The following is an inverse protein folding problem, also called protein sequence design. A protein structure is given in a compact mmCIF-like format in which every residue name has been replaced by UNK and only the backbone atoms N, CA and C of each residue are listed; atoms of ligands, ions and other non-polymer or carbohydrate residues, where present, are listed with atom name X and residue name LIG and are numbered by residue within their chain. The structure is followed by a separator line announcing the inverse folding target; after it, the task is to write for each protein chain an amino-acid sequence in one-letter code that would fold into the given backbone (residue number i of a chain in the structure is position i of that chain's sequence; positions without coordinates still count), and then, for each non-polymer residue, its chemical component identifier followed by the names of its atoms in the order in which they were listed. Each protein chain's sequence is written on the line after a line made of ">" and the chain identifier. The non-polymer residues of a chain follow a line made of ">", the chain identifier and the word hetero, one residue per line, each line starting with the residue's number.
data_IF_059911831771
#
_entry.id   IF_059911831771
#
_cell.length_a   1.000
_cell.length_b   1.000
_cell.length_c   1.000
_cell.angle_alpha   90.00
_cell.angle_beta   90.00
_cell.angle_gamma   90.00
#
_symmetry.space_group_name_H-M   'P 1'
#
loop_
_entity.id
_entity.type
_entity.pdbx_description
1 polymer ?
#
# COMPACT_ATOMS: atom_id res chain seq x y z
N UNK A 1 2.87 6.17 2.34
CA UNK A 1 2.56 5.55 0.97
C UNK A 1 3.87 5.75 -0.10
N UNK A 2 4.07 6.78 -0.73
CA UNK A 2 4.16 7.39 -1.97
C UNK A 2 5.80 7.00 -2.05
N UNK A 3 6.39 6.87 -0.51
CA UNK A 3 7.92 6.86 -0.29
C UNK A 3 8.29 4.75 -0.24
N UNK A 4 7.28 4.24 -0.16
CA UNK A 4 7.68 2.66 -0.19
C UNK A 4 7.71 1.62 -1.27
N UNK A 5 8.45 0.89 -1.51
CA UNK A 5 8.93 0.38 -2.55
C UNK A 5 7.55 -0.27 -3.28
N UNK A 6 7.80 -0.53 -4.79
CA UNK A 6 6.41 -0.81 -5.36
C UNK A 6 5.97 -2.04 -5.12
N UNK A 7 4.81 -2.45 -5.15
CA UNK A 7 4.30 -4.03 -4.58
C UNK A 7 4.40 -3.73 -2.92
N UNK A 8 5.33 -3.29 -2.16
CA UNK A 8 5.35 -3.14 -0.73
C UNK A 8 4.02 -1.84 -0.19
N UNK A 9 4.49 -1.29 -1.06
CA UNK A 9 3.38 0.15 -1.07
C UNK A 9 1.77 -0.66 -1.06
N UNK A 10 1.52 -1.41 -2.59
CA UNK A 10 0.22 -2.15 -2.31
C UNK A 10 -0.15 -3.34 -1.04
N UNK A 11 0.99 -3.98 -0.74
CA UNK A 11 0.38 -4.60 0.27
C UNK A 11 0.25 -4.13 1.33
N UNK A 12 0.48 -2.64 2.21
CA UNK A 12 0.83 -1.82 3.10
C UNK A 12 -1.12 -1.28 2.60
N UNK A 13 -1.13 -0.75 1.46
CA UNK A 13 -2.42 -0.65 1.34
C UNK A 13 -3.73 -0.69 1.43
N UNK A 14 -3.49 -2.29 0.50
CA UNK A 14 -4.20 -3.01 0.76
C UNK A 14 -5.09 -3.61 2.31
N UNK A 15 -3.93 -3.87 2.99
CA UNK A 15 -4.03 -4.49 4.87
C UNK A 15 -4.61 -3.26 5.56
N UNK A 16 -3.90 -1.77 5.07
CA UNK A 16 -4.01 -0.61 6.01
C UNK A 16 -5.79 -0.82 5.62
N UNK A 17 -6.74 -0.66 4.40
CA UNK A 17 -7.93 -0.22 4.02
C UNK A 17 -8.80 -1.55 4.70
N UNK A 18 -8.25 -2.45 4.78
CA UNK A 18 -9.12 -3.69 5.29
C UNK A 18 -9.36 -4.18 6.39
N UNK A 19 -7.85 -3.51 7.45
CA UNK A 19 -7.39 -4.01 8.06
C UNK A 19 -6.93 -2.88 9.35
N UNK A 20 -7.40 -1.77 8.94
CA UNK A 20 -6.90 -0.95 9.63
C UNK A 20 -5.07 -0.24 9.36
N UNK A 21 -4.92 1.19 9.46
CA UNK A 21 -4.01 1.66 8.77
C UNK A 21 -2.85 1.60 9.99
N UNK A 22 -3.28 1.69 11.32
CA UNK A 22 -1.76 1.89 12.18
C UNK A 22 -1.83 0.46 12.49
N UNK A 23 -2.35 -0.40 12.52
CA UNK A 23 -1.67 -2.07 12.08
C UNK A 23 -1.33 -2.34 11.20
N UNK A 24 -1.75 -2.25 9.93
CA UNK A 24 -0.60 -2.52 8.84
C UNK A 24 0.54 -1.31 9.23
N UNK A 25 0.84 -0.62 9.36
CA UNK A 25 1.96 0.12 9.52
C UNK A 25 2.97 -0.47 10.21
N UNK A 26 2.69 -1.51 12.00
CA UNK A 26 2.63 -2.10 12.68
C UNK A 26 3.95 -3.42 12.00
N UNK A 27 2.63 -4.12 10.87
CA UNK A 27 2.68 -5.09 10.65
C UNK A 27 4.40 -5.22 9.39
N UNK A 28 4.36 -3.74 8.75
CA UNK A 28 5.21 -3.49 7.91
C UNK A 28 6.52 -3.41 8.87
N UNK A 29 6.16 -2.47 10.14
CA UNK A 29 7.76 -2.10 11.08
C UNK A 29 8.14 -3.48 11.15
N UNK A 30 7.24 -4.50 11.81
CA UNK A 30 7.78 -5.53 12.07
C UNK A 30 8.37 -6.27 11.15
N UNK A 31 7.81 -6.52 10.27
CA UNK A 31 8.27 -7.22 8.49
C UNK A 31 9.69 -6.49 8.25
N UNK A 32 10.07 -5.22 8.11
CA UNK A 32 11.45 -4.82 7.75
C UNK A 32 12.22 -4.51 9.36
N UNK A 33 12.16 -4.81 10.42
CA UNK A 33 12.59 -4.85 12.00
C UNK A 33 13.27 -3.86 12.55
N UNK A 34 12.19 -3.08 11.97
CA UNK A 34 12.30 -1.37 13.18
C UNK A 34 11.03 -1.53 14.24
N UNK A 35 11.52 -0.21 15.09
CA UNK A 35 10.42 -0.16 16.33
C UNK A 35 8.73 -0.31 15.85
N UNK A 36 7.84 -0.94 16.02
CA UNK A 36 6.47 -1.14 15.84
C UNK A 36 5.78 0.10 16.56
N UNK A 37 5.90 2.10 16.26
CA UNK A 37 5.50 2.92 16.46
C UNK A 37 3.84 3.16 15.75
N UNK A 38 3.69 2.22 14.91
CA UNK A 38 2.61 2.87 13.96
C UNK A 38 2.97 4.06 13.42
N UNK A 39 3.77 4.10 12.85
CA UNK A 39 4.08 5.87 11.99
C UNK A 39 5.24 5.26 10.66
N UNK A 40 4.77 5.47 9.74
CA UNK A 40 5.65 4.91 8.23
C UNK A 40 6.53 6.30 8.24
N UNK A 41 7.68 6.79 9.00
CA UNK A 41 8.44 7.76 8.94
C UNK A 41 9.25 7.43 8.17
N UNK A 42 10.81 8.00 8.17
CA UNK A 42 12.42 8.18 7.58
C UNK A 42 12.73 6.47 7.71
N UNK A 43 13.05 6.21 8.83
CA UNK A 43 12.94 5.12 9.66
C UNK A 43 12.36 3.59 8.42
N UNK A 44 10.97 3.78 9.14
CA UNK A 44 10.90 2.47 8.16
C UNK A 44 10.76 2.37 6.95
N UNK A 45 10.93 3.55 6.23
CA UNK A 45 10.80 3.78 4.40
C UNK A 45 12.11 3.07 4.17
N UNK A 46 13.38 3.54 5.01
CA UNK A 46 14.70 3.15 4.40
C UNK A 46 15.21 2.14 4.95
N UNK A 47 13.76 1.14 6.25
CA UNK A 47 14.67 -0.40 6.04
C UNK A 47 13.71 -0.76 5.30
N UNK A 48 12.41 -0.36 4.38
CA UNK A 48 11.98 -1.08 3.61
C UNK A 48 12.69 -1.51 1.93
N UNK A 49 13.49 0.16 1.98
CA UNK A 49 13.98 0.10 0.82
C UNK A 49 15.01 -1.05 0.91
N UNK A 50 15.95 -0.79 2.30
CA UNK A 50 17.07 -2.02 2.32
C UNK A 50 16.61 -3.59 2.07
N UNK A 51 15.75 -3.95 2.33
CA UNK A 51 15.24 -5.21 2.11
C UNK A 51 14.98 -5.39 0.60
N UNK A 52 14.96 -6.76 0.26
CA UNK A 52 14.13 -7.36 -0.88
C UNK A 52 12.97 -7.26 -0.97
N UNK A 53 12.53 -6.21 -1.71
CA UNK A 53 10.52 -6.09 -1.78
C UNK A 53 9.76 -7.12 -1.35
N UNK A 54 9.92 -8.39 -1.97
CA UNK A 54 9.49 -9.90 -2.27
C UNK A 54 9.42 -10.06 -0.82
N UNK A 55 10.63 -10.17 -0.09
CA UNK A 55 10.60 -10.51 0.95
C UNK A 55 9.79 -9.97 2.20
N UNK A 56 9.92 -8.64 2.21
CA UNK A 56 8.47 -7.83 2.61
C UNK A 56 7.06 -8.08 2.87
N UNK A 57 7.29 -8.05 1.36
CA UNK A 57 5.72 -8.50 0.74
C UNK A 57 4.89 -9.87 0.98
N UNK A 58 6.04 -11.01 1.42
CA UNK A 58 5.52 -12.16 1.61
C UNK A 58 5.38 -12.50 3.17
N UNK A 59 6.17 -11.95 3.55
CA UNK A 59 6.17 -11.49 5.22
C UNK A 59 5.10 -10.58 5.58
N UNK A 60 4.50 -9.56 4.75
CA UNK A 60 3.70 -8.95 4.98
C UNK A 60 2.29 -9.74 5.19
N UNK A 61 2.33 -10.60 4.20
CA UNK A 61 1.11 -11.26 3.74
C UNK A 61 0.52 -12.34 4.36
N UNK A 62 1.68 -13.17 4.85
CA UNK A 62 1.85 -13.88 6.08
C UNK A 62 0.97 -13.20 7.37
N UNK A 63 1.93 -12.60 7.89
CA UNK A 63 1.26 -11.47 9.14
C UNK A 63 0.02 -11.09 9.25
N UNK A 64 -0.17 -11.05 8.01
CA UNK A 64 -2.03 -10.28 7.95
C UNK A 64 -3.06 -11.85 7.41
N UNK A 65 -2.88 -12.85 6.95
CA UNK A 65 -3.00 -13.81 7.35
C UNK A 65 -3.16 -14.72 8.63
N UNK A 66 -2.20 -14.74 8.97
CA UNK A 66 -2.17 -15.35 10.33
C UNK A 66 -3.00 -14.26 11.83
N UNK A 67 -3.03 -12.98 11.52
CA UNK A 67 -3.81 -11.91 12.22
C UNK A 67 -5.71 -12.81 11.83
N UNK A 68 -5.64 -12.90 10.19
CA UNK A 68 -6.99 -13.09 9.94
C UNK A 68 -7.47 -13.70 10.45
N UNK A 69 -6.72 -15.57 10.21
CA UNK A 69 -6.98 -17.09 11.42
C UNK A 69 -7.33 -16.22 12.42
N UNK A 70 -7.10 -15.57 13.49
CA UNK A 70 -7.62 -15.02 14.88
C UNK A 70 -8.71 -14.44 15.03
N UNK A 71 -8.93 -14.45 13.90
CA UNK A 71 -10.55 -13.35 13.64
C UNK A 71 -12.15 -14.42 14.45
N UNK A 72 -12.79 -14.07 15.15
CA UNK A 72 -13.85 -14.93 15.88
C UNK A 72 -14.90 -15.38 14.10
N UNK A 73 -14.45 -14.77 13.63
CA UNK A 73 -15.63 -14.44 12.41
C UNK A 73 -14.80 -15.59 11.06
N UNK A 74 -13.35 -15.74 11.60
CA UNK A 74 -12.70 -16.72 10.45
C UNK A 74 -13.15 -17.97 9.43
N UNK A 75 -14.21 -18.70 10.29
CA UNK A 75 -14.81 -19.93 10.33
C UNK A 75 -16.13 -19.71 8.89
N UNK A 76 -16.48 -18.32 8.94
CA UNK A 76 -17.55 -17.45 7.85
C UNK A 76 -16.60 -16.98 6.81
N UNK A 77 -15.77 -16.26 6.85
CA UNK A 77 -15.15 -15.73 5.73
C UNK A 77 -13.55 -15.75 5.24
N UNK A 78 -12.91 -16.82 5.87
CA UNK A 78 -11.91 -16.96 6.45
C UNK A 78 -11.52 -17.54 5.22
N UNK A 79 -11.97 -18.28 3.61
CA UNK A 79 -11.93 -18.47 2.49
C UNK A 79 -11.91 -17.23 1.86
N UNK A 80 -12.94 -16.43 1.47
CA UNK A 80 -12.52 -15.12 0.45
C UNK A 80 -11.36 -13.83 1.14
N UNK A 81 -10.90 -14.15 2.53
CA UNK A 81 -10.12 -13.47 2.96
C UNK A 81 -8.76 -14.72 2.81
N UNK A 82 -8.46 -15.43 2.55
CA UNK A 82 -7.05 -16.46 2.27
C UNK A 82 -7.26 -15.90 0.85
N UNK A 83 -8.14 -16.16 0.00
CA UNK A 83 -8.06 -15.91 -1.54
C UNK A 83 -7.80 -13.95 -1.99
N UNK A 84 -8.27 -13.21 -1.13
CA UNK A 84 -7.88 -11.86 -1.41
C UNK A 84 -6.37 -11.69 -0.90
N UNK A 85 -6.07 -11.96 0.17
CA UNK A 85 -4.29 -12.17 0.75
C UNK A 85 -3.38 -12.72 -0.22
N UNK A 86 -3.92 -13.70 -0.88
CA UNK A 86 -2.82 -14.45 -2.13
C UNK A 86 -3.14 -13.73 -3.48
N UNK A 87 -3.96 -13.02 -3.92
CA UNK A 87 -4.41 -12.16 -4.84
C UNK A 87 -3.61 -11.04 -4.92
N UNK A 88 -3.77 -10.08 -3.52
CA UNK A 88 -2.37 -9.09 -3.43
C UNK A 88 -1.00 -9.82 -3.38
N UNK A 89 -1.10 -10.43 -2.58
CA UNK A 89 0.73 -11.18 -2.59
C UNK A 89 1.10 -11.33 -3.96
N UNK A 90 0.70 -12.18 -4.94
CA UNK A 90 1.00 -12.06 -6.31
C UNK A 90 0.75 -10.76 -6.99
N UNK A 91 -0.14 -9.71 -7.17
CA UNK A 91 -0.15 -8.55 -7.48
C UNK A 91 1.32 -7.86 -7.26
N UNK A 92 1.69 -7.78 -6.08
CA UNK A 92 2.48 -7.00 -5.11
C UNK A 92 3.68 -7.51 -5.59
N UNK A 93 3.98 -8.74 -5.94
CA UNK A 93 5.00 -9.47 -6.24
C UNK A 93 5.58 -9.22 -7.93
N UNK A 94 4.49 -8.99 -8.50
CA UNK A 94 4.39 -8.69 -9.98
C UNK A 94 4.70 -7.13 -9.54
N UNK A 95 4.35 -6.70 -9.25
CA UNK A 95 4.83 -4.96 -9.37
C UNK A 95 6.01 -4.34 -8.52
N UNK A 96 7.01 -5.28 -7.73
CA UNK A 96 8.46 -4.93 -6.78
C UNK A 96 9.25 -5.66 -8.42
N UNK A 97 8.43 -6.54 -9.57
CA UNK A 97 9.46 -7.27 -10.48
C UNK A 97 9.86 -5.97 -11.63
N UNK A 98 8.53 -5.16 -11.61
CA UNK A 98 8.38 -4.65 -13.10
C UNK A 98 9.34 -3.24 -13.22
N UNK A 99 9.83 -2.81 -11.79
CA UNK A 99 10.85 -2.14 -12.07
C UNK A 99 12.03 -2.28 -12.23
N UNK A 100 12.70 -2.14 -13.48
CA UNK A 100 14.30 -2.28 -13.84
C UNK A 100 14.96 -1.35 -12.43
N UNK A 101 16.01 -2.01 -11.51
CA UNK A 101 16.99 -0.48 -10.85
C UNK A 101 17.39 0.24 -11.77
N UNK A 102 16.63 2.09 -11.46
CA UNK A 102 17.14 3.33 -12.28
C UNK A 102 18.49 3.16 -12.28
N UNK A 103 18.89 3.25 -13.42
CA UNK A 103 20.56 3.24 -13.78
C UNK A 103 21.57 3.90 -12.32
N UNK A 104 22.17 3.18 -11.73
CA UNK A 104 23.23 3.90 -11.38
C UNK A 104 24.11 4.70 -11.94
N UNK A 105 23.42 6.34 -11.85
CA UNK A 105 24.12 6.51 -12.54
C UNK A 105 26.19 6.98 -12.05
N UNK A 106 26.95 6.07 -12.93
CA UNK A 106 28.10 5.87 -12.62
C UNK A 106 28.28 7.59 -13.14
N UNK A 107 29.63 8.26 -12.14
CA UNK A 107 29.70 9.69 -12.20
C UNK A 107 30.82 9.79 -13.69
N UNK A 108 30.30 10.13 -15.21
CA UNK A 108 30.50 10.83 -15.86
C UNK A 108 32.21 11.64 -16.13
N UNK A 109 32.80 11.48 -16.27
CA UNK A 109 34.20 12.44 -16.33
C UNK A 109 33.90 13.50 -17.00
N UNK A 110 34.19 14.50 -15.99
CA UNK A 110 34.28 16.33 -16.66
C UNK A 110 34.76 16.24 -17.88
N UNK A 111 34.02 16.65 -19.36
CA UNK A 111 34.78 17.09 -20.27
C UNK A 111 33.69 17.51 -21.28
N UNK A 112 33.99 19.34 -20.98
CA UNK A 112 34.68 20.29 -21.72
C UNK A 112 33.58 20.93 -22.34
N UNK A 113 33.80 21.98 -22.21
CA UNK A 113 33.03 23.39 -23.14
C UNK A 113 33.69 23.55 -24.42
N UNK A 114 32.47 23.90 -25.59
CA UNK A 114 32.68 24.84 -26.17
C UNK A 114 31.74 24.85 -26.98
N UNK A 115 31.80 26.03 -27.31
CA UNK A 115 29.95 26.96 -28.03
C UNK A 115 29.97 26.52 -29.85
N UNK A 116 29.08 26.63 -30.18
CA UNK A 116 28.58 27.54 -31.81
C UNK A 116 27.13 27.46 -32.50
N UNK A 117 26.79 28.60 -32.35
CA UNK A 117 25.28 28.96 -33.14
C UNK A 117 25.33 28.27 -34.59
N UNK A 118 23.49 28.70 -34.31
CA UNK A 118 23.78 28.72 -36.04
C UNK A 118 21.96 28.30 -36.10
N UNK A 119 20.56 29.43 -35.78
CA UNK A 119 19.40 29.51 -36.57
C UNK A 119 18.27 28.70 -37.10
N UNK A 120 17.36 29.21 -36.90
CA UNK A 120 16.23 28.37 -36.87
C UNK A 120 15.49 27.57 -37.60
N UNK A 121 14.38 26.28 -37.20
CA UNK A 121 13.80 25.43 -38.12
C UNK A 121 12.23 25.54 -37.74
N UNK A 122 11.79 26.55 -38.14
CA UNK A 122 10.04 26.32 -38.36
C UNK A 122 9.37 24.94 -37.53
N UNK A 123 8.50 25.58 -37.48
CA UNK A 123 7.44 24.88 -36.31
C UNK A 123 6.49 24.04 -37.59
N UNK A 124 5.39 23.07 -36.97
CA UNK A 124 4.43 22.49 -37.18
C UNK A 124 4.00 21.80 -36.11
N UNK A 125 2.53 22.70 -35.93
CA UNK A 125 1.52 22.82 -35.36
C UNK A 125 0.80 21.43 -35.60
N UNK A 126 0.73 20.25 -35.05
CA UNK A 126 -0.61 19.31 -35.07
C UNK A 126 -1.71 19.24 -34.28
N UNK A 127 -2.72 19.54 -34.62
CA UNK A 127 -4.23 19.60 -33.74
C UNK A 127 -4.39 18.15 -33.22
N UNK A 128 -5.02 18.33 -32.28
CA UNK A 128 -5.43 17.14 -31.46
C UNK A 128 -6.65 16.32 -32.07
N UNK A 129 -6.55 15.19 -32.16
CA UNK A 129 -8.13 14.71 -32.33
C UNK A 129 -8.93 13.93 -30.82
N UNK A 130 -9.69 14.68 -30.07
CA UNK A 130 -10.72 14.27 -29.39
C UNK A 130 -11.00 12.85 -29.48
N UNK A 131 -10.93 12.20 -28.12
CA UNK A 131 -11.15 10.95 -28.38
C UNK A 131 -12.31 10.85 -27.01
N UNK A 132 -13.22 10.81 -26.49
CA UNK A 132 -13.88 10.28 -24.91
C UNK A 132 -13.77 8.83 -25.44
N UNK A 133 -12.89 8.01 -24.63
CA UNK A 133 -13.06 6.62 -24.32
C UNK A 133 -13.41 6.24 -23.09
N UNK A 134 -14.23 5.18 -23.24
CA UNK A 134 -15.25 5.35 -22.22
C UNK A 134 -14.76 4.48 -20.46
N UNK A 135 -15.87 4.27 -19.56
CA UNK A 135 -15.92 3.97 -18.43
C UNK A 135 -15.08 2.65 -17.76
N UNK A 136 -14.69 2.69 -17.17
CA UNK A 136 -14.37 1.80 -16.30
C UNK A 136 -14.35 1.48 -15.15
N UNK A 137 -15.58 0.65 -14.67
CA UNK A 137 -15.44 -0.50 -13.17
C UNK A 137 -15.66 -0.01 -12.24
N UNK A 138 -17.35 0.25 -11.87
CA UNK A 138 -17.60 0.67 -10.76
C UNK A 138 -17.01 -0.14 -9.58
N UNK A 139 -17.06 0.68 -8.23
CA UNK A 139 -16.57 0.30 -7.32
C UNK A 139 -18.28 -0.66 -6.36
N UNK A 140 -18.42 -1.75 -6.64
CA UNK A 140 -19.25 -2.36 -5.65
C UNK A 140 -18.72 -2.39 -4.59
N UNK A 141 -19.00 -1.48 -3.96
CA UNK A 141 -18.77 -1.43 -2.14
C UNK A 141 -19.66 -2.55 -1.63
N UNK A 142 -19.88 -3.98 -1.39
CA UNK A 142 -20.19 -4.61 -0.48
C UNK A 142 -19.56 -4.51 0.72
N UNK A 143 -20.29 -3.31 1.78
CA UNK A 143 -19.92 -3.10 3.15
C UNK A 143 -21.41 -4.16 3.31
N UNK A 144 -21.40 -5.23 3.88
CA UNK A 144 -21.80 -6.41 4.30
C UNK A 144 -21.53 -5.92 5.97
N UNK A 145 -22.42 -5.28 6.28
CA UNK A 145 -21.94 -4.64 7.76
C UNK A 145 -21.90 -6.24 9.15
N UNK A 146 -21.21 -6.10 10.29
CA UNK A 146 -21.27 -6.33 11.11
C UNK A 146 -20.92 -5.31 12.43
N UNK A 147 -21.82 -3.96 12.25
CA UNK A 147 -21.72 -3.07 13.38
C UNK A 147 -22.83 -3.59 14.24
N UNK A 148 -22.19 -4.72 14.99
CA UNK A 148 -23.21 -5.33 16.27
C UNK A 148 -22.40 -6.16 16.77
N UNK A 149 -21.56 -5.90 17.81
CA UNK A 149 -21.07 -6.42 18.82
C UNK A 149 -19.95 -5.62 19.48
N UNK A 150 -20.32 -4.39 19.77
CA UNK A 150 -19.85 -3.88 20.98
C UNK A 150 -20.44 -3.68 21.71
N UNK A 151 -21.01 -4.11 22.90
CA UNK A 151 -21.49 -3.70 23.85
C UNK A 151 -20.48 -3.47 24.86
N UNK A 152 -20.56 -2.45 25.92
CA UNK A 152 -20.23 -1.83 26.98
C UNK A 152 -20.89 -2.00 27.67
N UNK A 153 -20.64 -2.80 28.55
CA UNK A 153 -21.20 -3.01 29.95
C UNK A 153 -20.30 -1.79 30.73
N UNK A 154 -21.31 -0.64 30.33
CA UNK A 154 -20.81 0.26 31.89
C UNK A 154 -22.10 0.40 32.84
N UNK A 155 -22.11 -0.22 34.14
CA UNK A 155 -23.22 -0.25 34.80
C UNK A 155 -23.41 1.13 35.39
N UNK A 156 -24.39 1.43 36.05
CA UNK A 156 -24.62 2.22 36.93
C UNK A 156 -23.67 3.99 37.40
N UNK A 157 -24.53 4.72 36.74
CA UNK A 157 -24.79 6.65 36.88
C UNK A 157 -26.36 6.54 36.38
N UNK A 158 -26.91 7.34 36.84
CA UNK A 158 -28.60 8.32 36.30
C UNK A 158 -29.56 7.48 36.62
N UNK A 159 -29.85 6.58 37.86
CA UNK A 159 -30.77 5.81 38.73
C UNK A 159 -31.73 7.01 39.62
N UNK A 160 -31.10 8.29 39.70
CA UNK A 160 -31.10 8.69 40.87
C UNK A 160 -32.27 10.65 40.45
N UNK A 161 -33.03 10.61 40.11
CA UNK A 161 -33.58 12.00 39.75
C UNK A 161 -34.96 12.22 38.87
N UNK A 162 -35.58 11.41 39.35
CA UNK A 162 -37.23 12.16 39.07
C UNK A 162 -37.87 11.25 39.82
N UNK A 163 -37.85 11.47 41.21
CA UNK A 163 -38.81 11.46 42.09
C UNK A 163 -39.85 12.68 41.64
#
# INVERSE_FOLDING_TARGET
>A
GAELPDGVDHAVFDFAVNSGPGRAAKYLQAAVGVAQDGRIGPVTVAAAKAKPAGVTIDALCDARLAFLKRLPTWATFGRGWSDRVRSVRVQALLMSAQRPAAPVTAPAPPSGETSANGAPSVRRVQPAPGGKAAAAAGILVLMAGALAAFRPRVADLFGSLFQ
#
